data_IF_175427354088
#
_entry.id   IF_175427354088
#
_cell.length_a   1.000
_cell.length_b   1.000
_cell.length_c   1.000
_cell.angle_alpha   90.00
_cell.angle_beta   90.00
_cell.angle_gamma   90.00
#
_symmetry.space_group_name_H-M   'P 1'
#
loop_
_entity.id
_entity.type
_entity.pdbx_description
1 polymer ?
#
# COMPACT_ATOMS: atom_id res chain seq x y z
N UNK A 1 -24.17 -14.28 -20.88
CA UNK A 1 -24.11 -15.73 -20.79
C UNK A 1 -25.56 -16.01 -20.28
N UNK A 2 -25.36 -17.41 -20.18
CA UNK A 2 -27.21 -17.91 -19.96
C UNK A 2 -27.75 -17.66 -18.45
N UNK A 3 -29.09 -16.89 -18.48
CA UNK A 3 -29.43 -17.33 -16.69
C UNK A 3 -29.02 -18.44 -16.17
N UNK A 4 -28.71 -18.39 -15.12
CA UNK A 4 -28.67 -19.66 -14.16
C UNK A 4 -27.85 -20.69 -14.39
N UNK A 5 -26.73 -20.45 -15.54
CA UNK A 5 -25.61 -21.14 -15.69
C UNK A 5 -24.72 -21.33 -15.31
N UNK A 6 -23.56 -21.98 -14.72
CA UNK A 6 -22.61 -21.65 -13.87
C UNK A 6 -21.61 -21.99 -15.37
N UNK A 7 -20.84 -20.88 -14.95
CA UNK A 7 -19.54 -20.80 -15.71
C UNK A 7 -18.13 -20.53 -14.90
N UNK A 8 -17.28 -21.74 -15.44
CA UNK A 8 -16.19 -21.42 -14.89
C UNK A 8 -15.07 -21.04 -15.49
N UNK A 9 -14.58 -19.72 -15.22
CA UNK A 9 -13.16 -18.74 -15.38
C UNK A 9 -11.88 -19.66 -14.99
N UNK A 10 -11.09 -19.48 -16.28
CA UNK A 10 -9.43 -20.04 -15.75
C UNK A 10 -8.82 -18.91 -16.49
N UNK A 11 -7.83 -18.04 -15.23
CA UNK A 11 -6.87 -17.34 -15.58
C UNK A 11 -5.45 -18.13 -15.30
N UNK A 12 -4.95 -18.19 -16.44
CA UNK A 12 -3.82 -19.24 -16.47
C UNK A 12 -2.53 -18.82 -16.32
N UNK A 13 -2.20 -17.47 -16.24
CA UNK A 13 -0.56 -16.78 -16.74
C UNK A 13 -0.38 -16.12 -15.41
N UNK A 14 -0.98 -16.82 -14.32
CA UNK A 14 -0.66 -16.08 -13.09
C UNK A 14 0.88 -16.40 -12.73
N UNK A 15 1.71 -15.23 -12.13
CA UNK A 15 2.89 -15.45 -12.19
C UNK A 15 3.39 -15.79 -10.28
N UNK A 16 2.60 -15.33 -9.03
CA UNK A 16 2.82 -15.63 -7.90
C UNK A 16 2.86 -17.15 -7.24
N UNK A 17 3.42 -17.78 -6.71
CA UNK A 17 3.37 -18.98 -6.34
C UNK A 17 1.88 -19.07 -5.46
N UNK A 18 1.84 -17.98 -4.82
CA UNK A 18 0.26 -18.32 -4.13
C UNK A 18 -0.18 -17.07 -4.21
N UNK A 19 -1.91 -17.12 -3.76
CA UNK A 19 -2.52 -16.04 -3.73
C UNK A 19 -3.34 -15.83 -2.38
N UNK A 20 -4.37 -14.84 -2.42
CA UNK A 20 -5.09 -14.71 -1.07
C UNK A 20 -6.42 -15.41 -1.80
N UNK A 21 -6.69 -15.38 -2.65
CA UNK A 21 -7.73 -16.51 -3.36
C UNK A 21 -7.87 -17.97 -2.73
N UNK A 22 -6.62 -18.44 -2.26
CA UNK A 22 -6.55 -19.70 -1.46
C UNK A 22 -7.03 -19.62 0.17
N UNK A 23 -7.31 -17.95 0.16
CA UNK A 23 -7.41 -17.90 1.61
C UNK A 23 -8.88 -17.17 2.31
N UNK A 24 -9.77 -17.02 1.06
CA UNK A 24 -11.20 -16.61 1.16
C UNK A 24 -10.81 -15.11 0.45
N UNK A 25 -10.45 -14.73 -0.32
CA UNK A 25 -10.46 -13.26 -1.46
C UNK A 25 -11.88 -14.14 -2.26
N UNK A 26 -12.38 -12.93 -2.67
CA UNK A 26 -12.90 -13.38 -3.68
C UNK A 26 -13.03 -12.54 -5.16
N UNK A 27 -13.07 -12.73 -6.36
CA UNK A 27 -13.26 -11.82 -7.42
C UNK A 27 -14.24 -10.80 -7.34
N UNK A 28 -14.56 -9.58 -8.07
CA UNK A 28 -15.47 -8.70 -7.95
C UNK A 28 -16.06 -9.10 -9.19
N UNK A 29 -17.70 -8.94 -9.30
CA UNK A 29 -18.71 -8.58 -10.33
C UNK A 29 -19.13 -7.03 -10.57
N UNK A 30 -19.40 -6.64 -11.56
CA UNK A 30 -20.70 -5.48 -12.15
C UNK A 30 -20.85 -5.59 -12.93
N UNK A 31 -22.64 -5.62 -12.63
CA UNK A 31 -23.42 -6.49 -13.69
C UNK A 31 -23.82 -4.76 -14.32
N UNK A 32 -24.13 -4.55 -15.88
CA UNK A 32 -24.96 -3.50 -15.55
C UNK A 32 -26.69 -3.14 -15.88
N UNK A 33 -27.08 -4.32 -15.85
CA UNK A 33 -28.23 -4.16 -15.89
C UNK A 33 -28.93 -3.74 -14.30
N UNK A 34 -27.84 -4.73 -13.04
CA UNK A 34 -27.95 -4.08 -11.70
C UNK A 34 -27.68 -2.92 -11.58
N UNK A 35 -26.87 -1.94 -12.65
CA UNK A 35 -26.38 -0.87 -12.26
C UNK A 35 -27.38 0.08 -12.86
N UNK A 36 -28.43 -0.41 -13.68
CA UNK A 36 -29.32 -0.01 -14.46
C UNK A 36 -30.53 -0.12 -13.19
N UNK A 37 -30.75 -0.84 -12.63
CA UNK A 37 -31.76 -0.89 -11.32
C UNK A 37 -31.27 -0.31 -10.17
N UNK A 38 -30.25 1.02 -10.38
CA UNK A 38 -30.19 1.59 -8.89
C UNK A 38 -29.22 0.74 -8.10
N UNK A 39 -28.42 -0.04 -8.54
CA UNK A 39 -27.70 -0.74 -7.51
C UNK A 39 -26.38 -0.89 -8.58
N UNK A 40 -25.59 0.21 -8.58
CA UNK A 40 -24.03 0.79 -9.63
C UNK A 40 -23.25 0.07 -9.07
N UNK A 41 -22.76 -1.06 -7.87
CA UNK A 41 -21.81 -1.70 -7.55
C UNK A 41 -21.56 -2.75 -7.40
N UNK A 42 -19.80 -2.71 -7.29
CA UNK A 42 -19.27 -3.93 -7.36
C UNK A 42 -19.46 -5.22 -6.10
N UNK A 43 -19.53 -6.19 -6.82
CA UNK A 43 -20.34 -7.56 -5.93
C UNK A 43 -19.12 -8.51 -5.81
N UNK A 44 -18.56 -9.11 -4.36
CA UNK A 44 -17.67 -10.45 -4.42
C UNK A 44 -18.84 -11.50 -4.70
N UNK A 45 -18.20 -11.91 -5.64
CA UNK A 45 -18.92 -13.12 -6.48
C UNK A 45 -17.83 -14.46 -6.47
N UNK A 46 -18.21 -15.15 -7.09
CA UNK A 46 -17.75 -16.52 -7.41
C UNK A 46 -17.58 -18.18 -6.05
N UNK A 47 -17.61 -18.99 -6.58
CA UNK A 47 -17.35 -20.45 -6.19
C UNK A 47 -16.68 -20.85 -6.36
N UNK A 48 -15.94 -22.14 -5.76
CA UNK A 48 -14.73 -23.35 -6.19
C UNK A 48 -13.57 -22.57 -6.51
N UNK A 49 -13.78 -21.78 -5.51
CA UNK A 49 -12.51 -20.80 -5.99
C UNK A 49 -10.88 -21.37 -5.72
N UNK A 50 -10.26 -21.73 -6.73
CA UNK A 50 -8.84 -22.04 -6.25
C UNK A 50 -7.63 -21.58 -6.85
N UNK A 51 -6.53 -21.06 -6.53
CA UNK A 51 -5.37 -20.60 -7.10
C UNK A 51 -3.94 -22.36 -7.26
N UNK A 52 -3.47 -22.63 -8.22
CA UNK A 52 -2.83 -23.65 -8.14
C UNK A 52 -2.16 -23.94 -9.25
N UNK A 53 -0.93 -24.11 -9.22
CA UNK A 53 0.30 -24.30 -10.17
C UNK A 53 -0.02 -24.65 -11.69
N UNK A 54 0.21 -24.86 -12.09
CA UNK A 54 -0.39 -25.17 -13.54
C UNK A 54 0.94 -25.99 -14.84
N UNK A 55 0.86 -26.40 -15.47
CA UNK A 55 1.28 -26.90 -16.42
C UNK A 55 2.31 -26.25 -17.71
N UNK A 56 1.38 -25.06 -17.67
CA UNK A 56 2.44 -23.83 -18.60
C UNK A 56 3.38 -23.16 -18.27
N UNK A 57 4.39 -23.86 -19.08
CA UNK A 57 5.51 -23.04 -18.64
C UNK A 57 5.78 -21.61 -19.55
N UNK A 58 7.21 -20.95 -18.24
CA UNK A 58 7.16 -19.30 -19.08
C UNK A 58 8.44 -19.40 -19.78
N UNK A 59 8.58 -18.55 -20.82
CA UNK A 59 9.67 -18.62 -21.42
C UNK A 59 10.73 -17.63 -20.77
N UNK A 60 12.16 -18.49 -20.71
CA UNK A 60 13.34 -18.06 -20.28
C UNK A 60 13.39 -16.29 -19.97
N UNK A 61 12.82 -15.75 -21.20
CA UNK A 61 12.31 -14.36 -21.13
C UNK A 61 11.25 -13.47 -19.87
N UNK A 62 10.02 -14.49 -19.98
CA UNK A 62 9.47 -13.88 -18.82
C UNK A 62 9.94 -14.13 -17.82
N UNK A 63 10.38 -15.73 -17.42
CA UNK A 63 11.00 -15.89 -16.07
C UNK A 63 12.69 -15.30 -15.70
N UNK A 64 12.80 -14.00 -16.06
CA UNK A 64 14.25 -13.71 -16.11
C UNK A 64 15.43 -13.91 -15.89
N UNK A 65 15.36 -15.22 -17.26
CA UNK A 65 16.38 -16.14 -17.31
C UNK A 65 16.63 -17.14 -16.73
N UNK A 66 15.48 -17.90 -16.41
CA UNK A 66 15.41 -18.87 -15.28
C UNK A 66 14.91 -19.95 -16.58
N UNK A 67 14.98 -21.36 -16.74
CA UNK A 67 14.32 -22.23 -17.41
C UNK A 67 13.60 -22.95 -15.98
N UNK A 68 12.26 -23.37 -16.37
CA UNK A 68 11.20 -24.18 -15.85
C UNK A 68 10.26 -23.68 -14.70
N UNK A 69 10.38 -22.72 -14.74
CA UNK A 69 8.98 -21.74 -13.88
C UNK A 69 7.71 -21.97 -14.87
N UNK A 70 6.62 -22.91 -13.86
CA UNK A 70 5.23 -22.74 -14.43
C UNK A 70 4.60 -21.12 -14.07
N UNK A 71 3.48 -21.03 -15.15
CA UNK A 71 2.47 -19.91 -14.27
C UNK A 71 1.72 -21.13 -13.46
N UNK A 72 0.83 -19.71 -12.69
CA UNK A 72 -0.48 -20.54 -11.77
C UNK A 72 -1.91 -20.34 -12.65
N UNK A 73 -2.61 -20.89 -12.16
CA UNK A 73 -4.15 -20.56 -12.41
C UNK A 73 -4.95 -20.18 -11.03
N UNK A 74 -5.73 -19.02 -11.37
CA UNK A 74 -7.09 -18.96 -10.31
C UNK A 74 -8.21 -19.26 -11.39
N UNK A 75 -9.27 -20.56 -10.85
CA UNK A 75 -10.08 -20.54 -11.07
C UNK A 75 -11.20 -19.96 -10.49
N UNK A 76 -12.24 -19.98 -11.22
CA UNK A 76 -13.54 -19.58 -9.88
C UNK A 76 -14.76 -19.92 -10.85
N UNK A 77 -16.15 -19.76 -10.20
CA UNK A 77 -17.10 -20.48 -11.06
C UNK A 77 -18.17 -19.46 -10.73
N UNK A 78 -18.99 -18.76 -11.76
CA UNK A 78 -19.91 -17.57 -11.52
C UNK A 78 -21.22 -18.27 -11.83
N UNK A 79 -22.30 -17.60 -11.49
CA UNK A 79 -23.43 -17.38 -11.91
C UNK A 79 -24.34 -16.21 -12.53
N UNK A 80 -24.69 -15.91 -13.52
CA UNK A 80 -24.88 -14.48 -13.87
C UNK A 80 -26.72 -14.44 -14.18
N UNK A 81 -27.00 -13.35 -12.78
CA UNK A 81 -28.27 -13.31 -12.36
C UNK A 81 -29.03 -13.08 -14.09
N UNK A 82 -28.65 -12.05 -15.09
CA UNK A 82 -29.79 -11.37 -15.68
C UNK A 82 -28.98 -12.19 -17.30
N UNK A 83 -30.53 -12.13 -17.89
CA UNK A 83 -30.03 -12.38 -19.45
C UNK A 83 -29.94 -11.26 -20.20
N UNK A 84 -29.24 -11.70 -21.39
CA UNK A 84 -28.25 -10.70 -22.14
C UNK A 84 -27.71 -9.05 -21.78
N UNK A 85 -27.26 -9.84 -20.30
CA UNK A 85 -26.23 -8.86 -19.71
C UNK A 85 -25.09 -8.54 -19.07
N UNK A 86 -24.39 -7.17 -19.64
CA UNK A 86 -22.94 -6.94 -19.65
C UNK A 86 -22.39 -7.18 -18.48
N UNK A 87 -21.56 -8.09 -18.06
CA UNK A 87 -20.74 -8.43 -16.63
C UNK A 87 -19.48 -8.05 -16.97
N UNK A 88 -18.69 -7.28 -15.74
CA UNK A 88 -17.54 -6.83 -15.75
C UNK A 88 -16.89 -7.67 -14.65
N UNK A 89 -15.57 -8.66 -14.67
CA UNK A 89 -14.90 -8.81 -13.44
C UNK A 89 -13.59 -8.10 -12.99
N UNK A 90 -13.00 -8.40 -11.73
CA UNK A 90 -11.97 -7.17 -11.84
C UNK A 90 -11.60 -8.33 -10.13
N UNK A 91 -10.06 -7.96 -10.24
CA UNK A 91 -8.94 -8.65 -8.97
C UNK A 91 -9.65 -7.92 -8.07
N UNK A 92 -9.63 -6.25 -7.93
CA UNK A 92 -10.07 -5.56 -6.78
C UNK A 92 -11.06 -4.66 -7.00
N UNK A 93 -11.80 -3.77 -6.02
CA UNK A 93 -12.57 -2.50 -6.41
C UNK A 93 -11.90 -1.78 -7.46
N UNK A 94 -12.20 -1.25 -8.57
CA UNK A 94 -11.53 -0.78 -9.50
C UNK A 94 -11.71 0.98 -9.03
N UNK A 95 -10.39 1.74 -9.25
CA UNK A 95 -9.89 3.13 -9.08
C UNK A 95 -9.53 3.98 -9.88
N UNK A 96 -10.08 4.40 -10.76
CA UNK A 96 -10.03 4.87 -12.51
C UNK A 96 -8.99 5.97 -11.93
N UNK A 97 -8.44 6.65 -13.07
CA UNK A 97 -8.11 8.26 -13.08
C UNK A 97 -8.84 9.07 -13.07
N UNK A 98 -10.00 8.79 -13.81
CA UNK A 98 -11.29 9.84 -14.37
C UNK A 98 -11.92 9.63 -12.64
N UNK A 99 -12.32 8.51 -11.70
CA UNK A 99 -13.19 8.68 -10.72
C UNK A 99 -11.88 9.54 -9.44
N UNK A 100 -10.75 9.19 -9.58
CA UNK A 100 -9.72 10.52 -9.12
C UNK A 100 -10.35 12.04 -9.12
N UNK A 101 -10.31 12.28 -10.48
CA UNK A 101 -10.06 13.32 -11.12
C UNK A 101 -11.69 13.91 -10.58
N UNK A 102 -12.90 13.44 -11.17
CA UNK A 102 -14.19 13.96 -10.64
C UNK A 102 -14.09 14.09 -8.85
N UNK A 103 -13.49 12.84 -8.14
CA UNK A 103 -13.34 12.97 -6.76
C UNK A 103 -12.91 14.21 -6.52
N UNK A 104 -11.52 14.74 -6.87
CA UNK A 104 -10.69 16.14 -6.25
C UNK A 104 -11.95 17.21 -7.08
N UNK A 105 -12.47 17.16 -8.37
CA UNK A 105 -13.40 18.44 -8.52
C UNK A 105 -14.65 18.31 -7.92
N UNK A 106 -15.26 17.17 -7.41
CA UNK A 106 -16.26 17.24 -6.18
C UNK A 106 -15.89 18.10 -5.02
N UNK A 107 -14.72 17.53 -4.35
CA UNK A 107 -14.14 18.30 -3.04
C UNK A 107 -13.67 19.90 -3.21
N UNK A 108 -13.45 20.09 -4.38
CA UNK A 108 -13.11 21.46 -4.37
C UNK A 108 -14.45 22.22 -5.21
N UNK A 109 -15.33 21.52 -5.14
CA UNK A 109 -16.45 22.34 -5.77
C UNK A 109 -16.95 22.45 -4.08
N UNK A 110 -17.74 21.22 -3.17
CA UNK A 110 -18.34 21.40 -2.07
C UNK A 110 -17.72 21.88 -0.78
N UNK A 111 -16.24 22.15 -1.05
CA UNK A 111 -15.51 22.44 0.76
C UNK A 111 -16.13 24.58 0.60
N UNK A 112 -16.00 24.66 1.90
CA UNK A 112 -16.12 26.20 2.36
C UNK A 112 -15.07 26.60 2.36
N UNK A 113 -14.50 27.92 1.50
CA UNK A 113 -13.17 28.31 0.97
C UNK A 113 -12.81 29.29 2.11
N UNK A 114 -13.80 29.58 3.29
CA UNK A 114 -13.49 30.36 4.50
C UNK A 114 -12.87 29.48 5.46
N UNK A 115 -13.43 28.14 5.27
CA UNK A 115 -12.49 27.50 6.50
C UNK A 115 -11.10 26.70 6.00
N UNK A 116 -11.51 26.21 4.80
CA UNK A 116 -10.72 25.41 4.12
C UNK A 116 -9.79 26.01 3.03
N UNK A 117 -8.63 25.91 2.96
CA UNK A 117 -7.63 26.00 2.12
C UNK A 117 -7.30 24.98 1.12
N UNK A 118 -7.77 24.57 0.53
CA UNK A 118 -7.74 23.99 -0.64
C UNK A 118 -6.72 24.42 -2.07
N UNK A 119 -6.21 23.44 -2.61
CA UNK A 119 -5.68 24.27 -4.02
C UNK A 119 -5.02 22.77 -4.73
N UNK A 120 -5.77 22.42 -5.90
CA UNK A 120 -4.85 21.46 -6.76
C UNK A 120 -3.95 22.18 -7.77
N UNK A 121 -3.23 21.39 -7.90
CA UNK A 121 -1.89 21.88 -8.99
C UNK A 121 -1.85 20.44 -9.84
N UNK A 122 -0.99 20.79 -10.87
CA UNK A 122 -0.44 19.78 -11.83
C UNK A 122 1.37 19.84 -11.63
N UNK A 123 0.92 18.75 -10.71
CA UNK A 123 2.81 18.57 -10.26
C UNK A 123 3.89 18.10 -11.52
N UNK A 124 3.26 17.36 -12.38
CA UNK A 124 3.89 17.42 -14.00
C UNK A 124 2.71 16.76 -14.91
N UNK A 125 3.45 16.58 -15.86
CA UNK A 125 2.78 15.76 -16.74
C UNK A 125 3.60 14.03 -16.87
N UNK A 126 2.61 12.61 -17.04
CA UNK A 126 3.13 11.72 -17.32
C UNK A 126 3.63 11.44 -18.73
N UNK A 127 4.57 9.96 -18.75
CA UNK A 127 5.05 9.44 -20.06
C UNK A 127 3.74 9.99 -21.24
N UNK A 128 2.09 9.93 -20.63
CA UNK A 128 1.45 9.62 -21.86
C UNK A 128 0.70 11.18 -21.76
N UNK A 129 1.48 12.07 -21.02
CA UNK A 129 0.92 13.42 -21.24
C UNK A 129 -0.36 13.82 -19.94
N UNK A 130 -0.78 12.85 -18.86
CA UNK A 130 -1.82 12.68 -18.29
C UNK A 130 -1.26 14.00 -16.96
N UNK A 131 -2.29 14.47 -16.49
CA UNK A 131 -1.50 15.18 -15.23
C UNK A 131 -1.76 14.53 -13.83
N UNK A 132 -0.30 14.58 -13.50
CA UNK A 132 -0.18 14.34 -11.99
C UNK A 132 -0.76 15.25 -11.45
N UNK A 133 -1.83 14.96 -10.48
CA UNK A 133 -2.35 16.25 -9.83
C UNK A 133 -1.41 16.32 -8.16
N UNK A 134 -1.38 17.54 -7.69
CA UNK A 134 -0.97 17.76 -5.93
C UNK A 134 -1.76 18.53 -5.43
N UNK A 135 -2.36 17.73 -4.32
CA UNK A 135 -3.65 18.58 -3.97
C UNK A 135 -2.62 19.00 -2.60
N UNK A 136 -3.16 20.07 -2.04
CA UNK A 136 -2.62 21.07 -0.98
C UNK A 136 -3.66 21.46 0.09
N UNK A 137 -3.86 20.79 1.38
CA UNK A 137 -5.25 20.98 2.33
C UNK A 137 -4.99 21.09 3.47
N UNK A 138 -5.04 22.19 3.79
CA UNK A 138 -5.12 22.88 5.65
C UNK A 138 -5.90 24.25 5.74
N UNK A 139 -6.44 24.61 6.98
CA UNK A 139 -7.32 25.20 7.74
C UNK A 139 -6.70 26.74 6.55
N UNK A 140 -7.76 27.61 6.83
CA UNK A 140 -7.36 29.48 6.37
C UNK A 140 -6.95 29.73 7.68
N UNK A 141 -6.33 31.16 7.78
CA UNK A 141 -5.68 31.59 8.57
C UNK A 141 -7.29 32.09 9.72
N UNK A 142 -7.19 32.15 10.64
CA UNK A 142 -8.49 32.54 11.19
C UNK A 142 -9.05 34.21 10.90
N UNK A 143 -7.65 34.98 10.53
CA UNK A 143 -8.31 36.64 10.68
C UNK A 143 -6.76 37.37 9.46
N UNK A 144 -6.87 37.88 8.87
CA UNK A 144 -5.39 38.60 7.89
C UNK A 144 -4.12 39.00 9.48
N UNK A 145 -4.85 39.42 10.43
CA UNK A 145 -3.77 39.58 11.37
C UNK A 145 -2.32 38.93 11.40
N UNK A 146 -0.91 39.45 11.71
CA UNK A 146 0.14 39.17 11.62
C UNK A 146 0.20 38.05 12.02
N UNK A 147 -0.20 37.95 13.38
CA UNK A 147 0.53 36.07 13.87
C UNK A 147 -0.47 34.94 13.49
N UNK A 148 -1.91 35.28 12.96
CA UNK A 148 -2.64 34.65 12.42
C UNK A 148 -2.32 33.83 11.01
N UNK A 149 -1.34 34.96 10.16
CA UNK A 149 -0.64 34.38 8.65
C UNK A 149 0.59 33.97 9.07
N UNK A 150 1.36 34.36 10.73
CA UNK A 150 2.54 33.43 10.56
C UNK A 150 1.83 32.57 11.07
N UNK A 151 1.31 31.89 11.74
CA UNK A 151 1.17 30.75 12.45
C UNK A 151 0.49 29.84 11.23
N UNK A 152 -0.04 30.15 10.20
CA UNK A 152 -0.91 29.84 9.15
C UNK A 152 0.24 29.25 7.90
N UNK A 153 1.67 30.36 7.85
CA UNK A 153 2.57 29.92 7.03
C UNK A 153 3.81 29.12 7.51
N UNK A 154 3.28 28.68 8.77
CA UNK A 154 4.63 27.96 9.82
C UNK A 154 4.10 26.60 10.04
N UNK A 155 2.85 25.93 10.11
CA UNK A 155 2.25 24.73 10.23
C UNK A 155 2.94 23.91 9.80
N UNK A 156 3.97 22.98 10.15
CA UNK A 156 4.31 21.16 9.73
C UNK A 156 3.70 20.82 8.73
N UNK A 157 4.43 20.50 8.00
CA UNK A 157 4.11 19.64 6.42
C UNK A 157 3.88 18.26 6.61
N UNK A 158 2.75 17.49 6.18
CA UNK A 158 2.67 16.00 5.90
C UNK A 158 2.83 16.08 4.70
N UNK A 159 3.50 14.69 4.35
CA UNK A 159 3.16 14.90 2.72
C UNK A 159 3.14 13.14 2.46
N UNK A 160 1.73 12.90 1.47
CA UNK A 160 1.53 11.61 1.27
C UNK A 160 1.40 11.28 -0.43
N UNK A 161 1.64 10.40 -0.23
CA UNK A 161 1.42 9.92 -2.05
C UNK A 161 0.97 8.28 -2.17
N UNK A 162 0.52 8.25 -2.82
CA UNK A 162 -0.62 6.91 -3.48
C UNK A 162 -0.50 6.27 -4.80
N UNK A 163 -0.89 5.28 -4.76
CA UNK A 163 -0.70 4.05 -6.19
C UNK A 163 0.84 4.48 -7.59
N UNK A 164 1.65 4.07 -6.48
CA UNK A 164 2.91 4.02 -7.53
C UNK A 164 2.17 3.16 -8.28
N UNK A 165 1.99 1.92 -8.03
CA UNK A 165 1.95 0.41 -8.20
C UNK A 165 0.41 0.86 -8.91
N UNK A 166 0.12 0.26 -10.03
CA UNK A 166 -1.23 0.44 -10.45
C UNK A 166 -2.10 -0.37 -10.53
N UNK A 167 -1.75 -1.61 -10.04
CA UNK A 167 -2.61 -2.45 -9.85
C UNK A 167 -3.42 -2.54 -8.04
N UNK A 168 -2.69 -1.37 -7.32
CA UNK A 168 -2.85 -1.33 -5.80
C UNK A 168 -4.19 -0.71 -5.44
N UNK A 169 -5.41 -1.28 -5.76
CA UNK A 169 -6.73 -1.25 -5.59
C UNK A 169 -7.10 -0.40 -4.66
N UNK A 170 -6.96 -0.91 -3.41
CA UNK A 170 -7.08 -0.39 -1.97
C UNK A 170 -5.97 0.41 -1.60
N UNK A 171 -5.26 0.73 -1.81
CA UNK A 171 -4.66 2.44 -1.71
C UNK A 171 -4.97 3.57 -2.07
N UNK A 172 -5.67 3.66 -3.13
CA UNK A 172 -6.50 4.63 -3.51
C UNK A 172 -7.61 4.85 -2.77
N UNK A 173 -8.35 3.63 -2.34
CA UNK A 173 -9.95 3.63 -1.72
C UNK A 173 -9.29 4.25 -0.01
N UNK A 174 -8.27 3.87 0.65
CA UNK A 174 -7.88 4.71 1.75
C UNK A 174 -7.29 5.98 1.53
N UNK A 175 -6.73 6.58 0.39
CA UNK A 175 -6.30 8.16 0.24
C UNK A 175 -7.41 8.58 -0.26
N UNK A 176 -8.70 7.73 -0.65
CA UNK A 176 -9.84 8.53 -0.64
C UNK A 176 -10.23 8.79 0.78
N UNK A 177 -10.58 8.10 1.68
CA UNK A 177 -11.30 8.18 2.81
C UNK A 177 -10.23 9.12 3.33
N UNK A 178 -8.99 9.50 3.41
CA UNK A 178 -7.85 10.45 3.37
C UNK A 178 -8.42 11.63 3.14
N UNK A 179 -8.85 11.63 2.31
CA UNK A 179 -9.46 13.27 1.37
C UNK A 179 -10.94 13.66 2.00
N UNK A 180 -11.52 12.56 2.05
CA UNK A 180 -12.66 13.05 2.53
C UNK A 180 -13.12 13.61 3.83
N UNK A 181 -11.81 12.68 4.69
CA UNK A 181 -11.64 13.26 6.16
C UNK A 181 -11.47 14.62 6.32
N UNK A 182 -9.95 14.87 5.48
CA UNK A 182 -9.13 16.14 5.69
C UNK A 182 -10.36 17.16 5.00
N UNK A 183 -11.06 16.97 4.18
CA UNK A 183 -12.05 17.85 3.78
C UNK A 183 -13.80 17.93 4.31
N UNK A 184 -13.86 17.16 5.72
CA UNK A 184 -15.15 17.24 6.45
C UNK A 184 -15.17 18.23 7.53
N UNK A 185 -16.22 19.08 7.71
CA UNK A 185 -16.71 19.66 8.57
C UNK A 185 -16.65 19.12 9.98
N UNK A 186 -15.75 17.51 9.92
CA UNK A 186 -15.63 17.00 12.01
C UNK A 186 -14.41 17.86 12.26
N UNK A 187 -15.18 18.45 13.20
CA UNK A 187 -14.23 18.91 14.42
C UNK A 187 -13.05 18.44 14.45
N UNK A 188 -12.84 17.09 14.51
CA UNK A 188 -11.36 16.68 14.59
C UNK A 188 -10.74 17.24 13.18
N UNK A 189 -11.37 16.86 12.34
CA UNK A 189 -10.55 17.42 10.89
C UNK A 189 -10.02 18.62 10.65
N UNK A 190 -10.99 19.23 11.24
CA UNK A 190 -11.11 20.94 11.52
C UNK A 190 -9.57 21.20 12.67
N UNK A 191 -9.40 20.73 13.39
CA UNK A 191 -8.34 20.77 14.00
C UNK A 191 -6.95 20.48 13.70
N UNK A 192 -6.91 18.98 13.01
CA UNK A 192 -5.67 18.57 12.21
C UNK A 192 -5.83 19.47 10.99
N UNK A 193 -6.44 20.54 10.17
CA UNK A 193 -6.09 21.09 9.03
C UNK A 193 -5.64 22.28 9.70
N UNK A 194 -5.87 22.73 11.05
CA UNK A 194 -5.40 23.79 11.85
C UNK A 194 -3.66 23.49 12.38
N UNK A 195 -3.63 22.08 12.47
CA UNK A 195 -2.31 21.53 12.76
C UNK A 195 -1.23 21.54 11.80
N UNK A 196 -1.63 21.44 10.65
CA UNK A 196 -1.06 20.86 9.44
C UNK A 196 -0.78 21.32 8.10
N UNK A 197 0.13 21.51 7.06
CA UNK A 197 -0.43 21.72 5.98
C UNK A 197 0.26 20.28 4.80
N UNK A 198 -0.79 19.69 4.26
CA UNK A 198 -0.91 18.53 3.57
C UNK A 198 -0.59 18.69 1.80
N UNK A 199 0.30 17.80 1.52
CA UNK A 199 0.81 17.97 0.48
C UNK A 199 0.70 16.47 -0.24
N UNK A 200 -0.46 16.30 -0.93
CA UNK A 200 -0.98 14.97 -1.55
C UNK A 200 -0.74 15.05 -2.82
N UNK A 201 0.25 13.47 -3.28
CA UNK A 201 0.04 13.18 -4.51
C UNK A 201 -0.95 12.31 -4.51
N UNK A 202 -2.22 11.62 -5.06
CA UNK A 202 -3.04 10.82 -4.99
C UNK A 202 -2.78 9.57 -5.61
N UNK A 203 -2.16 9.88 -6.87
CA UNK A 203 -1.70 8.94 -7.80
C UNK A 203 -0.66 8.97 -8.54
N UNK A 204 0.17 7.92 -7.99
CA UNK A 204 1.97 8.47 -8.74
C UNK A 204 2.09 7.73 -10.33
N UNK A 205 1.07 6.85 -10.54
CA UNK A 205 1.45 6.23 -12.08
C UNK A 205 -0.45 6.11 -12.69
N UNK A 206 -0.71 7.44 -12.96
CA UNK A 206 -1.60 7.45 -13.61
C UNK A 206 -2.12 6.91 -14.89
N UNK A 207 -0.54 6.98 -15.41
CA UNK A 207 -0.67 6.21 -16.85
C UNK A 207 -0.87 4.76 -16.87
N UNK A 208 0.13 4.26 -15.42
CA UNK A 208 -0.05 2.20 -15.52
C UNK A 208 -1.57 2.16 -14.99
N UNK A 209 -2.09 2.74 -14.37
CA UNK A 209 -4.00 3.14 -14.32
C UNK A 209 -4.38 3.03 -15.13
N UNK A 210 -4.77 3.78 -16.19
CA UNK A 210 -5.54 3.81 -17.71
C UNK A 210 -5.37 3.14 -18.51
N UNK A 211 -3.99 2.13 -18.41
CA UNK A 211 -3.67 0.84 -19.29
C UNK A 211 -3.72 -0.11 -19.01
N UNK A 212 -4.49 -0.33 -17.53
CA UNK A 212 -4.46 -1.44 -16.59
C UNK A 212 -3.51 -2.71 -16.46
N UNK A 213 -2.02 -1.63 -15.41
CA UNK A 213 -1.07 -2.16 -15.38
C UNK A 213 -1.31 -2.60 -13.88
N UNK A 214 -0.57 -3.73 -13.59
CA UNK A 214 -0.29 -4.28 -12.27
C UNK A 214 1.16 -3.68 -11.31
N UNK A 215 1.95 -3.31 -11.82
CA UNK A 215 2.97 -3.08 -10.89
C UNK A 215 3.70 -1.46 -11.78
N UNK A 216 3.86 -1.94 -13.14
CA UNK A 216 5.06 -1.01 -13.99
C UNK A 216 4.21 0.50 -14.30
N UNK A 217 4.91 1.29 -14.90
CA UNK A 217 5.00 2.52 -15.27
C UNK A 217 5.03 2.32 -16.78
N UNK A 218 4.95 3.09 -17.93
CA UNK A 218 4.97 2.95 -19.38
C UNK A 218 6.11 3.04 -19.72
N UNK A 219 7.66 3.07 -19.24
CA UNK A 219 8.52 2.62 -19.03
C UNK A 219 9.03 1.16 -19.07
N UNK A 220 7.98 0.29 -18.38
CA UNK A 220 8.66 -0.46 -18.21
C UNK A 220 8.54 -0.95 -16.66
N UNK A 221 9.17 -0.04 -15.95
CA UNK A 221 9.97 0.27 -14.58
C UNK A 221 9.37 0.26 -13.45
N UNK A 222 9.27 -0.76 -12.48
CA UNK A 222 9.12 -0.02 -11.40
C UNK A 222 9.28 1.50 -10.49
N UNK A 223 8.22 1.97 -10.46
CA UNK A 223 8.50 3.64 -10.14
C UNK A 223 8.89 3.63 -8.57
N UNK A 224 8.78 2.46 -7.96
CA UNK A 224 8.63 2.42 -6.18
C UNK A 224 10.65 2.10 -6.33
N UNK A 225 11.22 2.17 -7.61
CA UNK A 225 12.52 1.44 -7.33
C UNK A 225 13.57 2.67 -7.74
N UNK A 226 12.69 4.32 -8.36
CA UNK A 226 13.75 4.81 -9.44
C UNK A 226 13.75 6.03 -8.43
N UNK A 227 13.46 5.95 -6.81
CA UNK A 227 13.52 7.18 -5.76
C UNK A 227 14.81 7.81 -5.57
N UNK A 228 16.29 6.64 -6.16
CA UNK A 228 17.34 6.98 -5.40
C UNK A 228 17.46 8.10 -7.15
N UNK A 229 17.53 7.92 -8.09
CA UNK A 229 17.76 8.74 -9.21
C UNK A 229 16.83 8.66 -10.03
N UNK A 230 15.78 8.71 -9.99
CA UNK A 230 14.53 9.20 -11.13
C UNK A 230 15.16 10.01 -12.16
N UNK A 231 14.69 9.81 -13.74
CA UNK A 231 14.88 10.84 -14.59
C UNK A 231 13.70 11.26 -14.95
N UNK A 232 14.01 12.49 -15.40
CA UNK A 232 12.74 13.54 -15.70
C UNK A 232 12.15 12.83 -16.76
N UNK A 233 12.45 12.49 -17.66
CA UNK A 233 11.83 11.87 -18.86
C UNK A 233 10.84 10.60 -18.76
N UNK A 234 11.32 9.23 -18.20
CA UNK A 234 10.68 8.41 -17.89
C UNK A 234 10.07 8.31 -16.66
N UNK A 235 10.72 9.28 -15.47
CA UNK A 235 10.12 8.81 -14.11
C UNK A 235 9.48 10.07 -13.76
N UNK A 236 8.43 11.52 -14.42
CA UNK A 236 8.37 12.54 -14.06
C UNK A 236 7.76 12.43 -13.16
N UNK A 237 6.78 11.58 -12.49
CA UNK A 237 5.92 11.78 -11.34
C UNK A 237 6.86 11.87 -10.23
N UNK A 238 8.07 10.49 -10.53
CA UNK A 238 8.99 10.54 -8.97
C UNK A 238 10.08 11.41 -8.99
N UNK A 239 10.48 11.97 -10.00
CA UNK A 239 11.33 13.29 -10.66
C UNK A 239 10.62 14.29 -10.12
N UNK A 240 9.53 14.99 -9.92
CA UNK A 240 9.09 15.99 -9.44
C UNK A 240 8.52 16.09 -7.72
N UNK A 241 7.73 14.61 -8.05
CA UNK A 241 7.63 14.53 -5.90
C UNK A 241 8.68 14.56 -5.45
N UNK A 242 9.55 13.97 -6.02
CA UNK A 242 11.02 14.19 -5.12
C UNK A 242 11.66 15.61 -5.52
N UNK A 243 11.92 16.20 -6.16
CA UNK A 243 12.41 17.59 -6.45
C UNK A 243 11.29 18.09 -5.37
N UNK A 244 10.07 18.27 -5.21
CA UNK A 244 8.96 19.38 -4.51
C UNK A 244 9.61 18.37 -2.79
N UNK A 245 9.80 17.38 -2.77
CA UNK A 245 10.58 17.09 -1.46
C UNK A 245 11.95 17.65 -0.93
N UNK A 246 12.78 17.47 -1.84
CA UNK A 246 13.92 18.75 -1.84
C UNK A 246 14.07 19.65 -1.62
N UNK A 247 12.96 20.60 -2.47
CA UNK A 247 12.89 21.81 -2.27
C UNK A 247 11.86 21.89 -0.72
N UNK A 248 11.01 21.59 0.09
CA UNK A 248 10.82 21.68 0.90
C UNK A 248 11.68 21.80 2.28
N UNK A 249 12.61 20.58 2.07
CA UNK A 249 13.98 20.32 2.72
C UNK A 249 14.57 21.69 2.54
N UNK A 250 15.56 22.25 1.68
CA UNK A 250 16.33 23.66 1.63
C UNK A 250 15.56 24.52 1.94
N UNK A 251 13.97 25.03 2.06
CA UNK A 251 13.53 25.98 2.54
C UNK A 251 13.61 25.80 4.16
N UNK A 252 14.17 24.77 5.15
CA UNK A 252 13.97 24.59 5.86
C UNK A 252 12.52 23.81 6.53
N UNK A 253 11.89 23.48 5.82
CA UNK A 253 10.46 23.14 5.92
C UNK A 253 10.15 21.35 5.45
N UNK A 254 11.06 20.72 6.36
CA UNK A 254 10.91 19.02 6.42
C UNK A 254 9.49 18.42 6.17
N UNK A 255 9.04 17.85 5.89
CA UNK A 255 8.07 17.17 6.29
C UNK A 255 8.04 16.60 7.48
N UNK A 256 7.15 16.32 8.12
CA UNK A 256 7.10 15.83 9.77
C UNK A 256 6.37 14.77 9.60
N UNK A 257 5.99 14.18 8.65
CA UNK A 257 5.47 12.95 8.44
C UNK A 257 5.46 12.83 6.58
N UNK A 258 6.15 11.64 6.12
CA UNK A 258 5.90 10.83 5.08
C UNK A 258 5.63 9.37 4.82
N UNK A 259 3.96 9.68 3.87
CA UNK A 259 3.40 7.87 4.00
C UNK A 259 2.58 7.63 2.37
N UNK A 260 3.53 6.87 1.90
CA UNK A 260 3.24 6.71 0.77
C UNK A 260 2.28 5.07 0.92
N UNK A 261 1.02 5.48 0.05
CA UNK A 261 -0.13 4.03 0.17
C UNK A 261 0.44 3.24 -0.66
N UNK A 262 0.11 1.86 -0.25
CA UNK A 262 0.56 0.30 -0.93
C UNK A 262 -0.74 -0.17 -0.77
N UNK A 263 -0.54 -1.25 -1.44
CA UNK A 263 -1.64 -2.91 -1.29
C UNK A 263 -0.52 -3.99 -1.49
N UNK A 264 -0.77 -4.90 -0.54
CA UNK A 264 -0.25 -5.95 -0.35
C UNK A 264 -0.78 -7.39 -0.21
N UNK A 265 -0.30 -8.04 -2.18
CA UNK A 265 -1.29 -8.82 -2.00
C UNK A 265 -1.29 -10.35 -1.61
N UNK A 266 -0.46 -10.56 -0.83
CA UNK A 266 -0.21 -11.42 0.31
C UNK A 266 -0.44 -11.29 1.81
N UNK A 267 -0.29 -10.55 2.18
CA UNK A 267 -1.16 -10.49 3.60
C UNK A 267 -1.93 -9.90 4.02
N UNK A 268 -2.63 -10.22 5.17
CA UNK A 268 -4.26 -9.86 5.57
C UNK A 268 -3.58 -8.20 6.01
N UNK A 269 -4.92 -7.58 6.81
CA UNK A 269 -4.76 -6.05 7.44
C UNK A 269 -4.22 -4.91 6.91
N UNK A 270 -4.00 -3.97 7.55
CA UNK A 270 -2.88 -2.84 7.26
C UNK A 270 -2.29 -2.81 8.04
N UNK A 271 -0.62 -2.18 7.65
CA UNK A 271 0.16 -1.89 8.32
C UNK A 271 1.45 -0.93 8.05
N UNK A 272 2.61 -0.57 8.55
CA UNK A 272 3.60 0.11 8.03
C UNK A 272 4.49 -0.42 7.70
N UNK A 273 5.42 -0.29 6.85
CA UNK A 273 7.40 -0.45 7.15
C UNK A 273 7.53 1.01 7.39
N UNK A 274 8.72 1.39 8.22
CA UNK A 274 8.97 2.57 8.61
C UNK A 274 10.96 2.21 8.48
N UNK A 275 11.45 3.33 8.72
CA UNK A 275 13.17 3.07 8.68
C UNK A 275 14.09 3.54 9.75
N UNK A 276 14.49 2.12 10.55
CA UNK A 276 15.39 2.32 11.43
C UNK A 276 16.79 1.73 11.20
N UNK A 277 17.70 2.58 11.62
CA UNK A 277 18.96 2.53 11.34
C UNK A 277 19.19 0.97 12.40
N UNK A 278 19.00 1.25 14.05
CA UNK A 278 19.08 0.03 14.95
C UNK A 278 18.66 -0.90 14.70
N UNK A 279 17.53 -0.76 14.05
CA UNK A 279 16.63 -2.33 13.94
C UNK A 279 17.54 -3.11 12.96
N UNK A 280 18.08 -2.51 11.73
CA UNK A 280 18.51 -2.48 10.37
C UNK A 280 20.01 -3.14 10.80
N UNK A 281 20.66 -2.62 11.67
CA UNK A 281 22.02 -3.03 12.27
C UNK A 281 21.93 -4.18 12.94
N UNK A 282 21.03 -3.77 13.97
CA UNK A 282 20.57 -5.48 14.55
C UNK A 282 20.18 -6.85 13.95
N UNK A 283 19.43 -6.21 12.70
CA UNK A 283 19.12 -7.22 11.71
C UNK A 283 20.26 -8.33 10.72
N UNK A 284 20.83 -7.43 10.11
CA UNK A 284 22.31 -7.72 9.76
C UNK A 284 23.34 -7.82 10.75
N UNK A 285 23.61 -7.34 11.43
CA UNK A 285 24.98 -7.89 12.22
C UNK A 285 24.59 -8.70 13.63
N UNK A 286 24.74 -10.31 13.84
CA UNK A 286 24.56 -10.54 15.02
C UNK A 286 25.79 -10.46 16.27
N UNK A 287 25.98 -9.64 15.63
CA UNK A 287 27.47 -9.04 17.08
C UNK A 287 27.65 -7.87 17.42
N UNK A 288 26.84 -6.73 16.71
CA UNK A 288 27.32 -5.77 16.86
C UNK A 288 26.68 -5.14 18.18
N UNK A 289 27.68 -5.40 19.68
CA UNK A 289 27.64 -4.80 20.17
C UNK A 289 26.97 -3.20 20.70
N UNK A 290 26.19 -3.11 21.50
CA UNK A 290 25.48 -1.92 21.22
C UNK A 290 26.14 -0.75 20.98
N UNK A 291 25.71 -0.18 19.67
CA UNK A 291 25.88 0.76 18.60
C UNK A 291 25.21 1.98 19.47
N UNK A 292 26.43 2.87 20.06
CA UNK A 292 26.17 4.00 20.49
C UNK A 292 25.26 4.74 19.78
N UNK A 293 24.51 4.34 18.33
CA UNK A 293 23.42 4.89 17.62
C UNK A 293 22.43 5.65 18.47
N UNK A 294 22.52 7.07 18.22
CA UNK A 294 21.11 7.79 18.92
C UNK A 294 20.18 7.82 17.96
N UNK A 295 19.08 7.28 18.02
CA UNK A 295 18.08 7.55 17.05
C UNK A 295 16.71 7.41 17.77
N UNK A 296 15.80 8.60 17.13
CA UNK A 296 14.71 9.28 17.45
C UNK A 296 13.40 7.96 17.51
N UNK A 297 13.15 7.30 18.60
CA UNK A 297 12.40 6.46 18.45
C UNK A 297 10.60 7.14 18.43
N UNK A 298 10.86 8.13 17.65
CA UNK A 298 9.42 8.78 17.39
C UNK A 298 9.12 8.23 16.39
N UNK A 299 9.61 7.13 15.14
CA UNK A 299 8.95 6.80 14.15
C UNK A 299 8.01 5.24 14.41
N UNK A 300 8.18 4.21 15.66
CA UNK A 300 7.39 3.91 16.15
C UNK A 300 5.62 4.61 16.46
N UNK A 301 5.52 5.74 16.70
CA UNK A 301 4.26 6.42 17.59
C UNK A 301 3.49 6.39 16.49
N UNK A 302 3.39 6.75 15.70
CA UNK A 302 2.53 6.77 14.20
C UNK A 302 1.54 5.24 14.28
N UNK A 303 2.65 4.34 13.92
CA UNK A 303 1.88 2.98 14.35
C UNK A 303 1.36 2.49 15.37
N UNK A 304 1.55 2.60 16.47
CA UNK A 304 1.67 3.00 18.02
C UNK A 304 -0.17 3.08 17.99
N UNK A 305 -0.32 3.97 18.16
CA UNK A 305 -1.48 5.15 17.55
C UNK A 305 -2.56 4.29 16.96
N UNK A 306 -1.85 3.88 15.56
CA UNK A 306 -3.24 3.34 14.87
C UNK A 306 -3.43 2.41 15.53
N UNK A 307 -2.80 1.29 15.88
CA UNK A 307 -3.10 0.08 16.83
C UNK A 307 -4.28 -0.02 17.42
N UNK A 308 -4.18 1.12 17.96
CA UNK A 308 -5.33 1.45 19.23
C UNK A 308 -6.41 2.29 18.61
N UNK A 309 -6.41 2.38 17.43
CA UNK A 309 -7.67 3.80 16.94
C UNK A 309 -8.08 3.15 15.61
N UNK A 310 -7.22 2.08 14.86
CA UNK A 310 -8.06 2.21 13.64
C UNK A 310 -7.80 0.37 13.50
N UNK A 311 -8.99 0.02 13.60
CA UNK A 311 -9.89 -1.65 13.45
C UNK A 311 -9.00 -2.45 12.77
N UNK A 312 -9.01 -1.74 11.04
CA UNK A 312 -8.07 -3.08 10.33
C UNK A 312 -6.41 -3.01 10.14
N UNK A 313 -5.73 -1.79 11.46
CA UNK A 313 -4.49 -1.81 11.13
C UNK A 313 -3.34 -3.08 11.86
N UNK A 314 -2.56 -3.90 11.90
CA UNK A 314 -1.91 -4.67 12.34
C UNK A 314 -0.19 -4.19 13.22
N UNK A 315 -0.33 -3.92 13.99
CA UNK A 315 1.48 -3.43 14.47
C UNK A 315 2.20 -4.41 14.40
N UNK A 316 2.16 -5.88 14.95
CA UNK A 316 2.86 -7.02 15.12
C UNK A 316 3.47 -7.23 13.17
N UNK A 317 2.41 -6.77 12.02
CA UNK A 317 3.13 -6.89 10.74
C UNK A 317 3.87 -5.80 10.60
N UNK A 318 4.06 -4.73 11.15
CA UNK A 318 4.84 -3.54 10.76
C UNK A 318 6.53 -3.96 10.88
N UNK A 319 7.05 -3.37 10.23
CA UNK A 319 8.87 -3.65 10.26
C UNK A 319 9.28 -2.12 10.08
N UNK A 320 10.49 -2.03 10.28
CA UNK A 320 11.13 -1.06 10.41
C UNK A 320 13.05 -1.33 10.33
N UNK A 321 13.27 -2.45 9.23
CA UNK A 321 13.95 -2.37 8.53
C UNK A 321 13.97 -2.12 7.71
N UNK A 322 15.51 -1.88 7.21
CA UNK A 322 15.65 -1.37 5.82
C UNK A 322 16.76 -2.13 5.08
N UNK A 323 16.06 -3.29 4.19
CA UNK A 323 16.52 -4.22 3.26
C UNK A 323 17.28 -3.28 2.38
N UNK A 324 18.28 -3.96 1.98
CA UNK A 324 19.14 -3.29 0.66
C UNK A 324 18.85 -3.55 -0.58
N UNK A 325 17.45 -4.18 -1.23
CA UNK A 325 16.68 -4.39 -2.22
C UNK A 325 15.63 -3.19 -2.25
N UNK A 326 15.42 -2.75 -1.34
CA UNK A 326 14.37 -1.40 -0.99
C UNK A 326 15.15 0.05 -0.76
N UNK A 327 16.68 0.23 -0.93
CA UNK A 327 17.11 0.96 -0.67
C UNK A 327 16.90 2.45 -1.90
N UNK A 328 15.81 2.24 -2.55
CA UNK A 328 15.49 2.97 -3.81
C UNK A 328 13.92 3.21 -3.81
N UNK A 329 13.82 2.59 -2.43
CA UNK A 329 12.05 3.12 -2.56
C UNK A 329 11.58 4.54 -1.40
N UNK A 330 10.75 4.66 -2.45
CA UNK A 330 10.63 6.28 -1.57
C UNK A 330 10.56 6.42 0.47
N UNK A 331 10.50 5.43 0.67
CA UNK A 331 10.30 5.43 2.17
C UNK A 331 11.52 5.62 2.41
N UNK A 332 12.35 4.79 1.60
CA UNK A 332 13.99 5.12 2.17
C UNK A 332 14.42 6.11 1.96
N UNK A 333 14.53 6.41 0.90
CA UNK A 333 15.25 7.80 0.13
C UNK A 333 14.31 8.90 0.72
N UNK A 334 13.21 9.01 1.02
CA UNK A 334 12.59 10.64 1.70
C UNK A 334 13.52 10.41 3.41
N UNK A 335 13.15 8.90 4.21
CA UNK A 335 14.06 9.31 4.94
C UNK A 335 15.24 9.40 4.70
N UNK A 336 16.08 9.49 3.87
CA UNK A 336 18.18 8.99 3.84
C UNK A 336 18.67 10.34 3.74
N UNK A 337 17.84 10.72 2.22
CA UNK A 337 18.46 12.18 1.78
C UNK A 337 17.50 13.20 2.43
N UNK A 338 16.36 12.82 2.29
CA UNK A 338 15.34 14.02 3.05
C UNK A 338 15.37 14.82 4.48
N UNK A 339 15.57 13.81 5.11
CA UNK A 339 15.48 13.55 6.60
C UNK A 339 14.18 14.07 7.05
N UNK A 340 13.23 12.87 6.38
CA UNK A 340 11.99 13.24 6.79
C UNK A 340 11.98 11.83 8.02
N UNK A 341 11.97 11.82 9.32
CA UNK A 341 12.23 11.57 10.57
C UNK A 341 10.82 9.92 10.68
N UNK A 342 9.68 10.27 10.17
CA UNK A 342 8.63 9.75 9.73
C UNK A 342 8.28 9.43 9.09
N UNK A 343 8.97 8.70 7.81
CA UNK A 343 9.00 7.91 6.63
C UNK A 343 8.57 6.49 6.74
N UNK A 344 6.68 6.50 5.87
CA UNK A 344 6.45 4.89 5.96
C UNK A 344 5.88 4.66 4.50
N UNK A 345 5.93 3.56 4.33
CA UNK A 345 4.93 2.61 3.47
C UNK A 345 3.89 2.33 4.71
N UNK A 346 2.77 2.38 3.88
CA UNK A 346 1.40 1.97 4.63
C UNK A 346 0.51 1.20 3.11
N UNK A 347 0.56 -0.43 3.80
CA UNK A 347 0.69 -1.85 2.71
C UNK A 347 -0.82 -1.93 3.40
N UNK A 348 -1.75 -2.21 2.58
CA UNK A 348 -3.03 -2.48 2.66
C UNK A 348 -3.27 -3.83 2.24
N UNK A 349 -4.15 -4.36 2.91
CA UNK A 349 -5.03 -6.10 2.63
C UNK A 349 -5.54 -5.78 1.28
N UNK A 350 -5.33 -6.61 -0.01
CA UNK A 350 -6.58 -6.61 -1.17
C UNK A 350 -7.88 -7.88 -0.92
N UNK A 351 -7.81 -8.63 0.63
CA UNK A 351 -8.57 -10.16 1.26
C UNK A 351 -9.06 -9.36 2.16
N UNK A 352 -8.26 -9.29 3.41
CA UNK A 352 -9.50 -8.90 4.91
C UNK A 352 -8.28 -8.68 5.76
N UNK A 353 -8.78 -9.07 7.03
CA UNK A 353 -8.04 -8.99 8.10
C UNK A 353 -8.40 -10.37 8.54
N UNK A 354 -7.13 -10.73 9.68
CA UNK A 354 -7.44 -11.55 10.57
C UNK A 354 -7.19 -10.91 11.99
N UNK A 355 -7.12 -10.16 12.73
CA UNK A 355 -7.73 -9.80 13.89
C UNK A 355 -8.81 -8.45 13.84
N UNK A 356 -8.81 -8.24 14.67
CA UNK A 356 -9.90 -6.90 15.22
C UNK A 356 -11.18 -7.17 15.02
N UNK A 357 -11.93 -6.59 14.73
CA UNK A 357 -13.15 -6.02 14.24
C UNK A 357 -13.94 -6.56 13.07
N UNK A 358 -12.40 -6.96 12.03
CA UNK A 358 -12.86 -6.99 10.92
C UNK A 358 -12.23 -8.58 10.51
N UNK A 359 -12.16 -9.35 11.64
CA UNK A 359 -11.29 -10.47 12.03
C UNK A 359 -12.47 -11.70 10.96
N UNK A 360 -11.85 -12.03 9.47
CA UNK A 360 -12.63 -12.96 8.87
C UNK A 360 -13.64 -12.48 7.72
N UNK A 361 -13.63 -10.92 7.96
CA UNK A 361 -14.58 -10.48 6.82
C UNK A 361 -13.18 -9.93 5.63
N UNK A 362 -14.16 -10.41 4.60
CA UNK A 362 -13.52 -9.37 2.87
C UNK A 362 -13.70 -7.72 3.11
N UNK A 363 -12.55 -6.99 2.92
CA UNK A 363 -12.49 -5.71 2.82
C UNK A 363 -13.21 -5.22 1.78
N UNK A 364 -13.75 -4.26 2.48
CA UNK A 364 -14.93 -3.69 1.20
C UNK A 364 -13.96 -2.35 0.72
N UNK A 365 -14.63 -1.39 0.22
CA UNK A 365 -13.80 0.21 0.00
C UNK A 365 -13.90 0.83 1.45
N UNK A 366 -15.18 0.49 2.48
CA UNK A 366 -15.65 1.36 3.12
C UNK A 366 -14.68 1.00 4.31
N UNK A 367 -13.96 -0.30 4.75
CA UNK A 367 -13.30 -0.13 5.66
C UNK A 367 -10.93 0.39 5.19
N UNK A 368 -10.92 0.68 3.55
CA UNK A 368 -10.10 1.21 3.41
C UNK A 368 -10.49 2.40 3.49
N UNK A 369 -11.16 3.36 3.18
CA UNK A 369 -11.73 4.52 3.54
C UNK A 369 -12.05 4.77 5.36
N UNK A 370 -12.43 4.12 5.77
CA UNK A 370 -12.28 4.38 6.90
C UNK A 370 -10.84 4.37 7.74
N UNK A 371 -9.97 3.52 7.00
CA UNK A 371 -8.47 3.19 7.23
C UNK A 371 -7.79 4.81 7.38
N UNK A 372 -8.32 5.53 5.88
CA UNK A 372 -7.70 6.40 5.32
C UNK A 372 -8.10 7.70 6.53
N UNK A 373 -9.52 7.61 7.45
CA UNK A 373 -10.00 8.85 8.17
C UNK A 373 -8.74 8.39 9.08
N UNK A 374 -8.57 7.18 9.81
CA UNK A 374 -8.10 7.14 11.34
C UNK A 374 -6.79 6.92 10.76
N UNK A 375 -5.95 7.29 10.14
CA UNK A 375 -4.94 8.03 9.69
C UNK A 375 -4.50 9.22 10.15
N UNK A 376 -5.75 9.78 9.63
CA UNK A 376 -6.07 11.15 10.39
C UNK A 376 -6.05 11.81 11.14
N UNK A 377 -6.64 10.70 12.22
CA UNK A 377 -7.09 11.14 13.44
C UNK A 377 -5.89 10.57 14.05
N UNK A 378 -4.82 9.57 13.79
CA UNK A 378 -3.90 9.30 14.18
C UNK A 378 -2.85 10.33 14.41
N UNK A 379 -2.42 10.98 13.20
CA UNK A 379 -1.69 12.42 13.32
C UNK A 379 -2.07 13.24 13.58
N UNK A 380 -3.14 14.01 14.12
CA UNK A 380 -3.92 14.70 15.23
C UNK A 380 -3.58 13.85 16.43
N UNK A 381 -3.26 12.80 17.13
CA UNK A 381 -3.15 12.56 18.01
C UNK A 381 -1.18 12.52 17.96
N UNK A 382 -0.99 12.36 17.52
CA UNK A 382 0.53 12.47 16.99
C UNK A 382 0.95 13.89 17.09
N UNK A 383 0.10 15.23 17.01
CA UNK A 383 0.69 16.72 17.59
C UNK A 383 0.47 16.50 19.32
N UNK A 384 -0.66 15.75 19.91
CA UNK A 384 -0.61 16.23 21.23
C UNK A 384 0.79 15.52 21.80
N UNK A 385 0.81 14.62 21.64
CA UNK A 385 2.09 14.02 22.36
C UNK A 385 3.09 14.50 21.91
N UNK A 386 3.45 15.21 20.37
CA UNK A 386 4.97 15.48 20.53
C UNK A 386 4.82 16.69 20.58
N UNK A 387 3.66 17.72 21.29
CA UNK A 387 3.69 19.24 21.83
C UNK A 387 4.83 19.39 22.69
N UNK A 388 5.97 20.50 23.21
CA UNK A 388 6.02 20.28 24.39
C UNK A 388 5.39 21.02 25.77
N UNK A 389 4.15 21.70 25.33
CA UNK A 389 3.53 22.20 26.36
C UNK A 389 2.18 21.02 26.73
N UNK A 390 1.84 19.83 25.97
CA UNK A 390 1.01 18.66 26.90
C UNK A 390 1.55 17.83 27.48
N UNK A 391 2.46 17.74 28.21
CA UNK A 391 2.93 16.49 29.27
C UNK A 391 2.28 16.58 30.51
N UNK A 392 1.50 17.36 30.99
CA UNK A 392 0.55 17.27 31.90
C UNK A 392 -0.17 16.70 32.31
N UNK A 393 -1.13 15.88 31.27
CA UNK A 393 -2.46 15.29 30.81
C UNK A 393 -2.54 14.21 31.65
N UNK A 394 -3.36 13.58 32.43
CA UNK A 394 -3.30 11.91 33.04
C UNK A 394 -3.87 11.00 32.03
N UNK A 395 -3.03 10.30 31.54
CA UNK A 395 -3.74 9.02 30.63
C UNK A 395 -5.43 8.70 30.25
N UNK A 396 -5.87 8.73 31.83
CA UNK A 396 -7.30 9.00 31.49
C UNK A 396 -7.76 9.57 31.49
N UNK A 397 -7.81 10.65 31.03
CA UNK A 397 -9.00 11.57 29.95
C UNK A 397 -8.79 11.14 28.56
N UNK A 398 -7.86 10.78 27.86
CA UNK A 398 -7.47 10.19 26.60
C UNK A 398 -8.68 8.91 26.37
N UNK A 399 -9.01 8.23 26.94
CA UNK A 399 -9.79 7.48 27.49
C UNK A 399 -11.33 8.13 27.15
N UNK A 400 -11.89 8.99 28.08
CA UNK A 400 -12.64 9.81 28.11
C UNK A 400 -14.04 10.09 26.33
N UNK A 401 -12.39 10.56 25.62
CA UNK A 401 -12.75 10.97 24.35
C UNK A 401 -12.91 9.66 23.23
N UNK A 402 -12.17 8.39 23.63
CA UNK A 402 -12.57 7.51 22.97
C UNK A 402 -14.00 7.08 22.69
N UNK A 403 -14.98 6.97 23.93
CA UNK A 403 -15.85 6.46 24.32
C UNK A 403 -17.13 7.05 22.98
N UNK A 404 -16.61 8.68 23.64
CA UNK A 404 -17.48 10.03 22.55
C UNK A 404 -17.40 9.50 20.98
N UNK A 405 -16.20 8.95 20.49
CA UNK A 405 -16.45 8.82 19.06
C UNK A 405 -17.02 7.52 19.08
N UNK A 406 -16.72 6.46 19.48
CA UNK A 406 -17.48 4.93 19.45
C UNK A 406 -19.19 5.28 19.65
N UNK A 407 -20.00 6.81 20.56
CA UNK A 407 -21.23 6.41 20.39
C UNK A 407 -21.74 6.79 19.60
N UNK A 408 -21.47 7.71 18.73
CA UNK A 408 -21.70 8.10 17.27
C UNK A 408 -22.54 7.38 16.48
N UNK A 409 -21.81 5.65 16.82
CA UNK A 409 -22.29 4.61 15.74
C UNK A 409 -23.20 3.31 16.20
N UNK A 410 -24.07 3.75 16.50
CA UNK A 410 -25.25 2.28 17.09
C UNK A 410 -25.84 2.03 15.87
N UNK A 411 -25.43 1.21 15.12
CA UNK A 411 -26.83 0.60 15.10
C UNK A 411 -26.12 -1.24 15.51
N UNK A 412 -27.72 -1.26 16.06
CA UNK A 412 -27.83 -2.54 16.66
C UNK A 412 -27.86 -3.97 16.35
N UNK A 413 -27.84 -4.82 17.07
CA UNK A 413 -28.05 -6.54 17.19
C UNK A 413 -27.09 -7.30 17.68
N UNK A 414 -27.82 -8.62 18.58
CA UNK A 414 -26.68 -8.91 20.03
C UNK A 414 -26.10 -10.63 18.99
N UNK A 415 -25.62 -10.53 20.56
CA UNK A 415 -24.55 -11.88 20.85
C UNK A 415 -23.12 -12.33 20.85
N UNK A 416 -22.56 -12.89 21.89
CA UNK A 416 -22.55 -13.12 23.32
C UNK A 416 -21.16 -13.68 23.16
N UNK A 417 -20.94 -13.41 24.68
CA UNK A 417 -19.28 -13.70 24.82
C UNK A 417 -19.10 -15.16 24.93
N UNK A 418 -17.87 -15.42 24.73
CA UNK A 418 -16.26 -16.60 25.39
C UNK A 418 -15.22 -15.90 26.07
N UNK A 419 -14.49 -16.25 26.66
CA UNK A 419 -13.20 -16.17 27.35
C UNK A 419 -11.53 -15.70 26.56
N UNK A 420 -11.18 -15.54 27.09
CA UNK A 420 -9.62 -15.82 26.45
C UNK A 420 -9.00 -16.79 26.46
N UNK A 421 -7.81 -17.51 26.17
CA UNK A 421 -7.24 -18.16 26.24
C UNK A 421 -5.92 -18.19 25.17
N UNK A 422 -4.60 -17.99 25.77
CA UNK A 422 -3.40 -17.91 25.57
C UNK A 422 -2.98 -18.11 24.07
N UNK A 423 -2.49 -17.36 22.84
CA UNK A 423 -1.77 -17.73 21.59
C UNK A 423 -0.63 -17.41 21.93
N UNK A 424 0.34 -18.34 21.52
CA UNK A 424 1.65 -18.89 21.17
C UNK A 424 2.62 -17.74 20.47
N UNK A 425 4.02 -17.37 20.58
CA UNK A 425 4.17 -16.22 19.33
C UNK A 425 4.79 -17.67 18.42
N UNK A 426 4.02 -16.84 17.19
CA UNK A 426 4.60 -16.83 15.52
C UNK A 426 5.58 -16.12 15.46
N UNK A 427 6.91 -16.64 15.60
CA UNK A 427 8.15 -16.21 14.72
C UNK A 427 7.69 -16.40 13.35
N UNK A 428 6.66 -15.31 12.75
CA UNK A 428 6.73 -15.85 11.24
C UNK A 428 7.64 -14.95 10.44
N UNK A 429 8.88 -15.23 9.99
CA UNK A 429 9.72 -14.28 8.94
C UNK A 429 8.96 -13.65 8.45
N UNK A 430 9.00 -11.95 8.36
CA UNK A 430 8.39 -10.86 7.03
C UNK A 430 8.96 -11.23 6.43
N UNK A 431 7.83 -12.00 5.71
CA UNK A 431 7.79 -11.87 4.00
C UNK A 431 7.84 -10.75 3.43
N UNK A 432 9.01 -10.17 2.67
CA UNK A 432 9.02 -8.92 2.01
C UNK A 432 9.45 -8.89 0.24
N UNK A 433 9.28 -10.00 0.32
CA UNK A 433 9.06 -10.89 -1.35
C UNK A 433 7.94 -10.60 -2.44
N UNK A 434 6.43 -9.63 -1.54
CA UNK A 434 5.43 -9.69 -2.18
C UNK A 434 5.45 -8.44 -2.76
N UNK A 435 6.59 -7.41 -2.59
CA UNK A 435 7.04 -6.43 -3.61
C UNK A 435 8.33 -6.72 -4.74
N UNK A 436 8.59 -7.60 -4.47
CA UNK A 436 9.92 -7.84 -5.38
C UNK A 436 9.42 -9.50 -6.03
N UNK A 437 9.92 -8.92 -8.00
CA UNK A 437 10.07 -10.84 -8.45
C UNK A 437 11.08 -11.28 -7.76
N UNK A 438 10.90 -12.27 -7.76
CA UNK A 438 11.68 -13.56 -7.28
C UNK A 438 13.16 -12.98 -6.82
N UNK A 439 13.79 -13.59 -5.60
CA UNK A 439 14.68 -15.02 -5.34
C UNK A 439 15.55 -15.43 -3.91
N UNK A 440 14.98 -16.24 -3.30
CA UNK A 440 16.21 -17.25 -2.92
C UNK A 440 15.40 -18.46 -2.26
N UNK A 441 14.92 -19.18 -2.54
CA UNK A 441 14.62 -20.88 -1.77
C UNK A 441 15.69 -21.48 -2.58
N UNK A 442 16.70 -21.76 -1.36
CA UNK A 442 17.86 -22.80 -1.47
C UNK A 442 16.81 -24.30 -0.59
N UNK A 443 16.70 -25.23 -1.36
CA UNK A 443 16.34 -26.66 -1.43
C UNK A 443 18.17 -27.03 -0.71
N UNK A 444 17.55 -27.56 0.32
CA UNK A 444 19.12 -28.22 1.16
C UNK A 444 18.34 -30.07 0.88
N UNK A 445 19.28 -30.00 -0.28
CA UNK A 445 19.53 -31.26 -0.89
C UNK A 445 19.49 -32.10 0.47
N UNK A 446 19.15 -33.28 1.34
CA UNK A 446 19.70 -34.35 2.26
C UNK A 446 20.58 -35.00 1.59
N UNK A 447 22.02 -35.09 2.23
CA UNK A 447 22.85 -36.27 1.79
C UNK A 447 21.83 -37.53 1.90
N UNK A 448 22.03 -38.21 0.46
CA UNK A 448 22.14 -39.68 0.98
C UNK A 448 23.58 -40.01 0.37
N UNK A 449 24.15 -40.77 1.15
CA UNK A 449 25.69 -41.83 0.97
C UNK A 449 24.88 -42.52 0.17
N UNK A 450 25.95 -42.54 -1.39
CA UNK A 450 25.69 -43.67 -2.11
C UNK A 450 27.14 -43.68 -2.80
N UNK A 451 28.12 -44.64 -2.37
CA UNK A 451 29.32 -44.72 -2.51
C UNK A 451 29.22 -45.69 -3.78
N UNK A 452 30.30 -45.49 -5.47
CA UNK A 452 30.35 -46.40 -5.94
C UNK A 452 31.86 -47.28 -5.92
N UNK A 453 32.18 -47.59 -5.33
CA UNK A 453 33.45 -48.56 -5.63
C UNK A 453 33.16 -49.47 -6.91
N UNK A 454 34.03 -49.50 -8.02
CA UNK A 454 35.08 -50.38 -9.14
C UNK A 454 33.97 -50.39 -9.88
N UNK A 455 34.55 -49.97 -11.79
CA UNK A 455 35.24 -51.13 -12.75
C UNK A 455 35.65 -50.45 -13.67
N UNK A 456 36.62 -50.88 -14.65
CA UNK A 456 36.93 -49.96 -15.35
C UNK A 456 36.13 -50.59 -16.44
N UNK A 457 36.63 -49.89 -17.75
CA UNK A 457 37.02 -50.60 -19.13
C UNK A 457 37.72 -49.22 -20.21
N UNK A 458 38.38 -49.66 -20.70
CA UNK A 458 39.47 -49.08 -21.73
C UNK A 458 38.96 -48.52 -23.27
N UNK A 459 39.51 -47.76 -23.91
CA UNK A 459 39.75 -47.76 -25.20
C UNK A 459 39.14 -46.34 -25.79
N UNK A 460 39.72 -45.61 -26.70
CA UNK A 460 41.37 -45.35 -27.49
C UNK A 460 41.03 -44.14 -28.36
N UNK A 461 41.62 -43.60 -28.72
CA UNK A 461 42.38 -42.53 -29.65
C UNK A 461 41.18 -42.36 -30.54
N UNK A 462 41.35 -41.06 -31.23
CA UNK A 462 41.92 -40.24 -32.53
C UNK A 462 41.49 -38.97 -32.68
N UNK A 463 42.44 -38.19 -32.94
CA UNK A 463 42.28 -36.43 -33.59
C UNK A 463 41.71 -37.02 -34.94
N UNK A 464 40.55 -35.46 -35.14
CA UNK A 464 41.40 -35.13 -36.67
C UNK A 464 40.55 -33.73 -36.49
N UNK A 465 41.95 -33.03 -37.35
CA UNK A 465 41.35 -31.80 -37.55
C UNK A 465 40.43 -31.32 -38.82
N UNK A 466 40.24 -29.87 -38.52
CA UNK A 466 40.09 -28.49 -39.70
C UNK A 466 39.15 -28.87 -41.16
N UNK A 467 38.21 -28.05 -41.11
CA UNK A 467 38.06 -27.04 -42.48
C UNK A 467 37.31 -25.78 -42.65
N UNK A 468 37.64 -25.08 -43.19
CA UNK A 468 36.97 -23.74 -43.55
C UNK A 468 36.55 -23.78 -44.85
N UNK A 469 35.21 -23.18 -45.64
CA UNK A 469 34.68 -22.77 -46.27
C UNK A 469 34.80 -23.48 -47.73
N UNK A 470 33.80 -22.44 -48.11
CA UNK A 470 33.29 -21.31 -48.29
C UNK A 470 31.89 -20.66 -47.61
#
# INVERSE_FOLDING_TARGET
>A
MRPCVAYRFNIINCEKSNSQFNYGMQPLMYSVQEALNARPWWTRVGTDICYYKNHFSRSSVAAGGQKGKSYYTITFTVNFPHKDDVCYFAYHYPYTYSTLQMHLQKLELAHNPQQIYFRRDVLCETLSGNSCPLVTITAMPESNYYEHICQFRNRPYVFLSARVHPGETNASWVMKGTLEYLMSNNPTAQSLRECYIFKIVPMLNPDGVINGNHRCSLSGEDLNRQWQSPNPDLHPTIYHTKGLLQYLAAVKRIPLVYCDYHGHSRKKNVFMYGCSIKETVWHTSANATSCDIVEDVGYRTLPKILSHIAPAFCMSSCSFVVEKSKESTARVVVWREIGVQRSYTMESTLCGCDQGKYKGLQIGTRELEEMGAKFCAGLLRLKRLTSPLEYNMPSSLLDFENDLIDSSCKVTSPTTYVLDEDEPRFLEEVDYSAESNDELDIELAENADYDPSTQEEVLSDSESSRTYLP
#
